data_IF_144874102407
#
_entry.id   IF_144874102407
#
_cell.length_a   1.000
_cell.length_b   1.000
_cell.length_c   1.000
_cell.angle_alpha   90.00
_cell.angle_beta   90.00
_cell.angle_gamma   90.00
#
_symmetry.space_group_name_H-M   'P 1'
#
loop_
_entity.id
_entity.type
_entity.pdbx_description
1 polymer ?
#
# COMPACT_ATOMS: atom_id res chain seq x y z
N UNK A 1 -7.89 -0.34 29.79
CA UNK A 1 -8.76 -1.01 29.84
C UNK A 1 -9.94 -1.45 30.87
N UNK A 2 -10.10 -0.75 31.38
CA UNK A 2 -11.17 -0.54 32.04
C UNK A 2 -12.95 -0.58 31.77
N UNK A 3 -12.80 0.04 29.86
CA UNK A 3 -14.01 -0.03 29.45
C UNK A 3 -14.17 -1.16 28.52
N UNK A 4 -13.53 -2.59 29.08
CA UNK A 4 -12.57 -3.86 27.99
C UNK A 4 -12.57 -4.87 29.19
N UNK A 5 -13.35 -5.07 30.37
CA UNK A 5 -13.56 -6.01 31.37
C UNK A 5 -12.76 -7.35 30.82
N UNK A 6 -13.60 -7.91 29.77
CA UNK A 6 -13.23 -9.38 29.17
C UNK A 6 -11.74 -9.29 28.77
N UNK A 7 -11.26 -8.33 27.82
CA UNK A 7 -10.39 -8.33 27.49
C UNK A 7 -8.86 -7.78 28.44
N UNK A 8 -9.30 -7.43 29.93
CA UNK A 8 -8.59 -7.14 30.91
C UNK A 8 -7.95 -8.05 31.42
N UNK A 9 -9.27 -8.59 31.54
CA UNK A 9 -9.13 -10.75 32.20
C UNK A 9 -8.20 -11.38 31.63
N UNK A 10 -8.53 -11.28 29.96
CA UNK A 10 -7.31 -12.05 29.20
C UNK A 10 -6.36 -11.89 29.37
N UNK A 11 -5.85 -10.68 29.31
CA UNK A 11 -4.69 -9.97 28.98
C UNK A 11 -3.82 -10.08 30.36
N UNK A 12 -4.54 -10.11 31.94
CA UNK A 12 -4.27 -10.11 33.14
C UNK A 12 -3.09 -11.25 33.36
N UNK A 13 -3.08 -11.97 33.10
CA UNK A 13 -2.65 -13.76 33.14
C UNK A 13 -0.93 -13.34 32.31
N UNK A 14 -1.02 -12.55 31.45
CA UNK A 14 0.19 -12.58 30.50
C UNK A 14 0.79 -11.05 30.47
N UNK A 15 0.53 -10.15 31.90
CA UNK A 15 1.08 -9.00 32.25
C UNK A 15 2.04 -8.83 32.32
N UNK A 16 3.03 -9.98 33.14
CA UNK A 16 4.33 -9.56 33.74
C UNK A 16 5.09 -9.87 31.85
N UNK A 17 4.68 -10.57 31.39
CA UNK A 17 5.22 -10.78 29.91
C UNK A 17 5.21 -9.83 28.66
N UNK A 18 4.23 -9.14 28.76
CA UNK A 18 4.09 -8.24 28.24
C UNK A 18 4.39 -6.79 28.75
N UNK A 19 4.77 -6.81 30.00
CA UNK A 19 5.15 -5.72 30.47
C UNK A 19 7.19 -5.36 30.22
N UNK A 20 7.36 -6.68 29.83
CA UNK A 20 9.21 -6.53 29.51
C UNK A 20 9.28 -6.09 27.94
N UNK A 21 8.33 -5.45 27.37
CA UNK A 21 8.27 -5.46 26.07
C UNK A 21 9.12 -3.60 25.81
N UNK A 22 9.46 -3.48 24.93
CA UNK A 22 10.22 -2.03 24.63
C UNK A 22 9.05 -0.49 25.16
N UNK A 23 7.87 -1.04 24.62
CA UNK A 23 6.83 -0.28 24.54
C UNK A 23 6.05 0.28 25.85
N UNK A 24 6.18 -1.10 26.65
CA UNK A 24 5.92 -1.29 28.05
C UNK A 24 6.73 -0.62 28.93
N UNK A 25 8.13 -0.70 28.82
CA UNK A 25 9.09 -0.16 29.82
C UNK A 25 9.18 1.20 29.28
N UNK A 26 9.24 1.89 28.27
CA UNK A 26 8.44 3.49 28.10
C UNK A 26 6.91 4.11 28.80
N UNK A 27 6.20 3.37 29.09
CA UNK A 27 5.08 3.36 29.72
C UNK A 27 4.47 2.10 30.52
N UNK A 28 4.51 1.97 32.07
CA UNK A 28 4.13 0.83 32.44
C UNK A 28 2.91 0.74 32.81
N UNK A 29 1.93 1.75 32.29
CA UNK A 29 0.46 1.80 32.61
C UNK A 29 0.24 1.44 30.76
N UNK A 30 0.82 0.98 30.04
CA UNK A 30 0.57 0.99 28.92
C UNK A 30 1.06 -0.07 28.52
N UNK A 31 1.23 -0.95 29.26
CA UNK A 31 1.79 -2.52 29.58
C UNK A 31 0.68 -3.23 28.33
N UNK A 32 -0.71 -2.97 28.00
CA UNK A 32 -0.95 -3.93 27.24
C UNK A 32 -1.15 -3.28 25.90
N UNK A 33 -0.53 -2.54 25.77
CA UNK A 33 -0.91 -1.38 24.30
C UNK A 33 0.05 -2.19 23.33
N UNK A 34 -0.75 -2.63 21.99
CA UNK A 34 0.54 -2.35 21.15
C UNK A 34 1.14 -1.61 20.39
N UNK A 35 2.31 -2.06 19.36
CA UNK A 35 3.78 -1.13 19.42
C UNK A 35 2.95 0.22 18.50
N UNK A 36 2.16 -0.54 17.46
CA UNK A 36 1.69 0.53 16.45
C UNK A 36 0.27 1.45 16.94
N UNK A 37 0.22 3.09 16.48
CA UNK A 37 -1.29 3.05 17.05
C UNK A 37 -2.46 2.95 16.50
N UNK A 38 -3.57 2.43 16.89
CA UNK A 38 -4.55 1.89 16.23
C UNK A 38 -5.87 3.38 15.76
N UNK A 39 -5.82 3.06 14.64
CA UNK A 39 -6.96 4.21 14.38
C UNK A 39 -8.30 3.47 13.83
N UNK A 40 -9.04 3.60 14.52
CA UNK A 40 -10.03 2.88 14.26
C UNK A 40 -11.39 2.85 12.74
N UNK A 41 -11.09 4.00 12.71
CA UNK A 41 -11.61 4.75 11.70
C UNK A 41 -11.04 4.29 10.40
N UNK A 42 -9.67 3.75 10.27
CA UNK A 42 -9.46 2.95 9.10
C UNK A 42 -9.68 1.81 8.69
N UNK A 43 -10.47 0.99 9.33
CA UNK A 43 -11.30 0.04 8.78
C UNK A 43 -12.69 -0.22 8.26
N UNK A 44 -13.11 1.13 8.11
CA UNK A 44 -14.34 1.58 7.43
C UNK A 44 -14.02 2.46 6.04
N UNK A 45 -12.68 2.97 5.84
CA UNK A 45 -11.78 3.66 5.29
C UNK A 45 -11.91 2.59 3.57
N UNK A 46 -12.37 3.32 2.24
CA UNK A 46 -11.77 2.80 1.10
C UNK A 46 -10.35 2.93 1.31
N UNK A 47 -9.55 1.68 0.51
CA UNK A 47 -7.84 1.97 0.87
C UNK A 47 -7.48 1.20 -0.46
N UNK A 48 -6.10 0.78 -0.49
CA UNK A 48 -5.26 0.26 -1.25
C UNK A 48 -4.36 -0.03 -0.19
N UNK A 49 -3.92 -1.43 0.09
CA UNK A 49 -3.30 -2.36 0.41
C UNK A 49 -2.22 -3.09 -0.03
N UNK A 50 -0.78 -2.69 0.32
CA UNK A 50 0.42 -3.45 -0.32
C UNK A 50 0.99 -3.61 0.96
N UNK A 51 1.90 -4.87 0.31
CA UNK A 51 2.44 -5.87 1.44
C UNK A 51 3.67 -5.25 1.62
N UNK A 52 4.59 -5.39 2.32
CA UNK A 52 6.17 -5.19 2.52
C UNK A 52 6.93 -5.77 1.50
N UNK A 53 6.90 -7.11 1.70
CA UNK A 53 8.00 -8.02 0.74
C UNK A 53 7.02 -8.47 -0.24
N UNK A 54 7.48 -8.84 -1.16
CA UNK A 54 7.06 -9.35 -2.57
C UNK A 54 5.97 -9.40 -3.39
N UNK A 55 5.38 -7.58 -2.81
CA UNK A 55 5.11 -6.91 -3.99
C UNK A 55 5.61 -6.71 -5.38
N UNK A 56 5.39 -7.80 -6.24
CA UNK A 56 5.16 -7.52 -6.99
C UNK A 56 3.86 -6.12 -7.44
N UNK A 57 3.89 -5.69 -8.84
CA UNK A 57 2.25 -4.44 -9.08
C UNK A 57 1.46 -4.95 -8.73
N UNK A 58 1.40 -6.22 -8.73
CA UNK A 58 -0.21 -7.29 -8.50
C UNK A 58 -0.24 -7.15 -7.75
N UNK A 59 0.29 -7.70 -6.24
CA UNK A 59 0.26 -7.34 -4.90
C UNK A 59 -0.45 -6.27 -4.47
N UNK A 60 -0.59 -4.88 -5.03
CA UNK A 60 -1.78 -3.87 -4.83
C UNK A 60 -3.05 -4.49 -4.68
N UNK A 61 -3.69 -4.13 -3.29
CA UNK A 61 -4.92 -4.49 -3.05
C UNK A 61 -6.04 -3.48 -2.90
N UNK A 62 -7.45 -3.38 -3.52
CA UNK A 62 -8.41 -2.54 -3.06
C UNK A 62 -9.60 -3.25 -1.89
N UNK A 63 -9.25 -2.53 -0.88
CA UNK A 63 -10.47 -2.61 0.22
C UNK A 63 -11.78 -1.54 0.06
N UNK A 64 -12.85 -1.87 0.42
CA UNK A 64 -13.83 -1.19 0.15
C UNK A 64 -14.19 -1.02 1.96
N UNK A 65 -13.70 -0.91 2.59
CA UNK A 65 -13.58 -0.43 4.29
C UNK A 65 -13.96 -1.53 4.85
N UNK A 66 -13.50 -2.71 4.61
CA UNK A 66 -13.88 -4.67 5.12
C UNK A 66 -12.98 -4.75 6.09
N UNK A 67 -11.55 -3.97 6.06
CA UNK A 67 -10.53 -4.58 6.47
C UNK A 67 -9.37 -3.58 7.31
N UNK A 68 -9.30 -3.99 8.78
CA UNK A 68 -8.20 -3.54 9.35
C UNK A 68 -7.01 -3.63 8.59
N UNK A 69 -5.95 -3.08 8.10
CA UNK A 69 -4.56 -3.35 7.59
C UNK A 69 -3.50 -4.13 8.84
N UNK A 70 -2.98 -5.31 8.61
CA UNK A 70 -1.74 -5.89 9.49
C UNK A 70 -0.78 -4.93 9.35
N UNK A 71 0.15 -4.94 10.36
CA UNK A 71 1.79 -4.80 10.40
C UNK A 71 2.22 -4.52 9.04
N UNK A 72 2.21 -5.65 8.15
CA UNK A 72 2.99 -5.98 7.53
C UNK A 72 2.46 -5.35 5.83
N UNK A 73 1.56 -4.25 6.17
CA UNK A 73 0.55 -4.17 4.82
C UNK A 73 0.94 -2.33 4.83
N UNK A 74 1.40 -1.78 4.34
CA UNK A 74 1.28 -0.30 3.76
C UNK A 74 -0.12 -0.13 2.95
N UNK A 75 -0.98 0.88 3.55
CA UNK A 75 -2.32 1.48 2.93
C UNK A 75 -2.29 3.14 2.18
N UNK A 76 -2.62 3.17 0.72
CA UNK A 76 -2.91 4.64 0.62
C UNK A 76 -4.45 4.68 0.92
N UNK A 77 -5.12 5.57 1.28
CA UNK A 77 -6.00 6.47 1.49
C UNK A 77 -5.94 7.94 0.77
N UNK A 78 -6.98 8.04 0.36
CA UNK A 78 -7.19 9.60 -1.10
C UNK A 78 -8.32 10.36 -1.16
N UNK A 79 -8.72 11.32 -0.79
CA UNK A 79 -9.91 12.27 -1.45
C UNK A 79 -9.55 12.51 -2.69
N UNK A 80 -8.60 12.04 -3.21
CA UNK A 80 -8.71 13.44 -4.75
C UNK A 80 -8.90 12.20 -5.89
N UNK A 81 -7.98 10.82 -5.53
CA UNK A 81 -7.62 10.04 -6.90
C UNK A 81 -8.73 9.00 -6.34
N UNK A 82 -9.66 8.46 -7.70
CA UNK A 82 -10.05 7.23 -7.80
C UNK A 82 -9.04 6.44 -7.36
N UNK A 83 -9.58 5.60 -6.25
CA UNK A 83 -8.67 4.32 -5.22
C UNK A 83 -8.31 3.15 -6.74
N UNK A 84 -9.56 2.98 -7.41
CA UNK A 84 -9.62 2.27 -8.40
C UNK A 84 -8.85 2.25 -9.79
N UNK A 85 -8.68 3.43 -9.86
CA UNK A 85 -8.13 4.11 -11.13
C UNK A 85 -6.01 4.37 -10.49
N UNK A 86 -6.48 4.17 -9.71
CA UNK A 86 -4.57 4.49 -8.75
C UNK A 86 -4.43 3.25 -8.13
N UNK A 87 -5.22 2.19 -8.40
CA UNK A 87 -4.87 0.74 -8.09
C UNK A 87 -3.94 0.07 -9.67
N UNK A 88 -4.83 0.55 -10.77
CA UNK A 88 -4.69 0.28 -12.40
C UNK A 88 -3.69 1.12 -12.41
N UNK A 89 -2.94 2.33 -12.19
CA UNK A 89 -1.80 2.84 -12.70
C UNK A 89 -0.50 2.12 -11.55
N UNK A 90 -0.29 1.96 -10.27
CA UNK A 90 0.25 1.13 -10.03
C UNK A 90 0.47 0.05 -9.67
N UNK A 91 -0.03 -1.04 -10.22
CA UNK A 91 -0.28 -2.06 -10.84
C UNK A 91 0.08 -2.02 -12.15
N UNK A 92 0.48 -0.88 -13.19
CA UNK A 92 0.71 -1.52 -14.46
C UNK A 92 2.30 -1.05 -14.60
N UNK A 93 3.20 -1.30 -13.45
CA UNK A 93 4.63 -1.20 -13.49
C UNK A 93 5.38 -0.23 -12.59
N UNK A 94 4.36 0.98 -12.57
CA UNK A 94 4.88 2.57 -12.31
C UNK A 94 5.44 2.10 -10.46
N UNK A 95 4.72 1.09 -9.52
CA UNK A 95 4.98 1.34 -8.18
C UNK A 95 6.29 0.46 -8.77
N UNK A 96 6.69 -0.41 -9.10
CA UNK A 96 7.86 -1.45 -9.28
C UNK A 96 8.94 -0.80 -9.44
N UNK A 97 8.60 0.41 -10.64
CA UNK A 97 9.80 1.20 -11.63
C UNK A 97 10.14 2.12 -10.19
N UNK A 98 9.36 2.61 -9.67
CA UNK A 98 9.99 3.50 -8.46
C UNK A 98 10.57 2.91 -6.89
N UNK A 99 9.86 2.13 -6.49
CA UNK A 99 10.79 1.08 -5.66
C UNK A 99 11.90 0.04 -6.51
N UNK A 100 12.42 0.28 -7.20
CA UNK A 100 13.44 -0.98 -7.54
C UNK A 100 14.20 0.23 -7.89
N UNK A 101 14.40 1.64 -8.39
CA UNK A 101 15.12 2.62 -8.17
C UNK A 101 15.86 3.36 -7.12
N UNK A 102 14.76 2.95 -5.99
CA UNK A 102 14.99 3.28 -4.76
C UNK A 102 15.73 2.57 -3.51
N UNK A 103 15.07 0.97 -3.91
CA UNK A 103 15.22 0.30 -2.55
C UNK A 103 16.79 -0.37 -2.80
N UNK A 104 16.95 -0.81 -1.89
CA UNK A 104 17.99 -2.37 -1.96
C UNK A 104 17.40 -3.45 -2.19
N UNK A 105 18.07 -4.68 -3.25
CA UNK A 105 17.23 -5.86 -2.84
C UNK A 105 17.89 -6.48 -2.05
N UNK A 106 17.12 -7.18 -1.29
CA UNK A 106 16.79 -8.34 -0.16
C UNK A 106 17.43 -10.20 -0.45
N UNK A 107 18.01 -10.17 0.27
CA UNK A 107 18.08 -11.54 -0.10
C UNK A 107 17.11 -12.84 -0.83
N UNK A 108 17.62 -13.16 -2.05
CA UNK A 108 16.72 -14.04 -3.05
C UNK A 108 16.46 -12.57 -4.02
N UNK A 109 16.76 -11.41 -4.42
CA UNK A 109 16.95 -10.49 -5.42
C UNK A 109 15.21 -9.86 -5.14
N UNK A 110 14.46 -10.36 -3.77
CA UNK A 110 13.15 -9.33 -3.82
C UNK A 110 12.94 -7.70 -3.96
N UNK A 111 12.41 -6.94 -4.05
CA UNK A 111 12.40 -5.46 -3.52
C UNK A 111 11.51 -5.04 -2.12
N UNK A 112 11.74 -4.30 -1.10
CA UNK A 112 10.97 -3.95 -0.53
C UNK A 112 10.23 -2.40 -0.67
N UNK A 113 8.85 -2.78 -0.88
CA UNK A 113 7.90 -1.50 -0.36
C UNK A 113 7.66 -0.86 0.96
N UNK A 114 8.52 -0.11 0.90
CA UNK A 114 8.37 0.27 2.25
C UNK A 114 7.92 1.91 2.07
N UNK A 115 7.05 2.48 2.97
CA UNK A 115 6.62 3.97 3.16
C UNK A 115 7.53 4.74 2.44
N UNK A 116 9.37 4.92 2.90
CA UNK A 116 10.07 5.66 2.45
C UNK A 116 10.30 5.90 0.60
N UNK A 117 10.37 4.53 -0.29
CA UNK A 117 10.05 4.24 -1.50
C UNK A 117 8.43 4.47 -2.06
N UNK A 118 7.69 4.19 -1.29
CA UNK A 118 5.89 4.64 -2.14
C UNK A 118 6.11 5.58 -1.86
N UNK A 119 6.24 6.66 -1.10
CA UNK A 119 6.33 8.21 -1.20
C UNK A 119 7.00 8.78 -2.48
N UNK A 120 8.00 8.12 -2.68
CA UNK A 120 8.55 8.84 -3.95
C UNK A 120 8.13 8.48 -5.37
N UNK A 121 6.75 7.63 -5.38
CA UNK A 121 6.13 7.28 -6.32
C UNK A 121 5.36 8.64 -7.10
N UNK A 122 5.97 9.01 -8.15
CA UNK A 122 5.14 10.17 -8.49
C UNK A 122 3.52 9.41 -9.70
N UNK A 123 2.58 10.67 -9.30
CA UNK A 123 1.48 10.11 -10.07
C UNK A 123 0.93 11.45 -10.90
N UNK A 124 0.53 11.59 -11.92
CA UNK A 124 -0.61 12.93 -12.34
C UNK A 124 -1.29 13.75 -11.39
N UNK A 125 -1.20 14.84 -11.31
CA UNK A 125 -2.77 15.28 -10.21
C UNK A 125 -3.76 15.02 -11.53
N UNK A 126 -4.53 14.12 -10.74
CA UNK A 126 -5.85 13.34 -10.58
C UNK A 126 -7.22 14.73 -11.63
N UNK A 127 -6.94 15.90 -11.33
CA UNK A 127 -7.66 16.37 -11.96
C UNK A 127 -7.23 17.25 -13.55
N UNK A 128 -6.27 16.85 -13.48
CA UNK A 128 -5.10 17.56 -14.51
C UNK A 128 -5.12 16.23 -15.67
N UNK A 129 -5.77 15.17 -15.35
CA UNK A 129 -6.13 13.91 -16.56
C UNK A 129 -7.50 14.17 -16.83
N UNK A 130 -7.31 14.22 -18.41
CA UNK A 130 -8.62 13.78 -18.79
C UNK A 130 -10.18 13.46 -18.20
N UNK A 131 -11.19 13.84 -18.37
CA UNK A 131 -12.23 12.77 -18.33
C UNK A 131 -12.65 12.02 -18.67
N UNK A 132 -12.59 11.46 -20.38
CA UNK A 132 -12.22 10.34 -20.86
C UNK A 132 -11.54 9.29 -19.77
N UNK A 133 -10.00 9.38 -19.96
CA UNK A 133 -9.05 8.83 -19.18
C UNK A 133 -9.31 8.42 -17.44
N UNK A 134 -9.41 9.21 -16.96
CA UNK A 134 -10.01 9.33 -16.01
C UNK A 134 -11.25 8.26 -15.64
N UNK A 135 -11.86 7.99 -16.80
CA UNK A 135 -13.48 7.14 -16.87
C UNK A 135 -13.07 5.74 -17.26
N UNK A 136 -11.74 5.99 -18.22
CA UNK A 136 -11.19 4.45 -18.54
C UNK A 136 -10.38 3.75 -17.89
N UNK A 137 -9.50 4.82 -16.78
CA UNK A 137 -8.93 4.29 -15.51
C UNK A 137 -9.61 3.32 -14.71
N UNK A 138 -10.94 4.09 -14.62
CA UNK A 138 -11.49 3.42 -12.98
C UNK A 138 -12.04 2.43 -14.00
N UNK A 139 -12.58 2.35 -15.29
CA UNK A 139 -12.89 0.73 -15.89
C UNK A 139 -12.01 0.21 -15.69
N UNK A 140 -10.83 0.50 -16.10
CA UNK A 140 -9.50 -0.75 -15.52
C UNK A 140 -9.39 -0.88 -14.32
N UNK A 141 -9.50 -0.85 -13.34
CA UNK A 141 -9.27 -0.79 -12.19
C UNK A 141 -10.94 -1.99 -11.40
N UNK A 142 -11.43 -1.47 -11.79
CA UNK A 142 -12.68 -2.06 -11.67
C UNK A 142 -12.46 -3.40 -12.01
N UNK A 143 -12.18 -3.38 -13.62
CA UNK A 143 -11.91 -5.06 -13.82
C UNK A 143 -10.81 -5.80 -13.48
N UNK A 144 -9.83 -4.97 -12.47
CA UNK A 144 -8.79 -5.57 -12.12
C UNK A 144 -7.37 -5.52 -13.00
N UNK A 145 -7.61 -4.53 -13.69
CA UNK A 145 -6.54 -4.56 -15.43
C UNK A 145 -5.25 -3.67 -14.90
N UNK A 146 -4.73 -3.45 -15.72
CA UNK A 146 -3.49 -2.82 -15.80
C UNK A 146 -3.72 -1.66 -16.93
N UNK A 147 -3.33 -0.57 -16.60
CA UNK A 147 -3.06 0.44 -18.07
C UNK A 147 -2.28 0.10 -18.93
N UNK A 148 -2.92 0.30 -20.38
CA UNK A 148 -1.96 0.30 -21.64
C UNK A 148 -1.09 1.13 -21.42
N UNK A 149 0.19 0.99 -22.11
CA UNK A 149 1.14 1.30 -22.28
C UNK A 149 0.85 2.87 -22.84
N UNK A 150 0.00 2.49 -23.92
CA UNK A 150 -0.39 4.38 -24.57
C UNK A 150 -1.38 5.02 -23.38
N UNK A 151 -1.56 4.45 -22.40
CA UNK A 151 -2.75 5.54 -21.58
C UNK A 151 -1.29 6.33 -20.73
N UNK A 152 -0.45 5.27 -19.98
CA UNK A 152 0.79 5.23 -19.25
C UNK A 152 1.37 6.63 -20.05
N UNK A 153 1.93 6.59 -21.60
CA UNK A 153 2.84 7.80 -22.08
C UNK A 153 1.84 8.94 -22.29
N UNK A 154 0.09 9.03 -22.26
CA UNK A 154 -0.44 10.14 -22.53
C UNK A 154 0.00 10.64 -20.79
N UNK A 155 -0.46 9.86 -19.74
CA UNK A 155 -0.37 10.63 -19.05
C UNK A 155 0.98 10.84 -17.80
N UNK A 156 2.05 10.77 -18.39
CA UNK A 156 3.44 11.33 -18.14
C UNK A 156 3.85 12.16 -19.18
N UNK A 157 3.38 12.18 -20.11
CA UNK A 157 3.71 13.05 -21.57
C UNK A 157 5.06 12.61 -21.75
N UNK A 158 5.33 11.67 -21.77
CA UNK A 158 6.44 10.43 -22.62
C UNK A 158 6.00 9.50 -24.05
N UNK A 159 6.82 9.43 -24.39
CA UNK A 159 6.49 8.27 -25.56
C UNK A 159 6.65 6.56 -25.25
N UNK A 160 5.61 6.15 -25.92
CA UNK A 160 5.59 4.79 -25.57
C UNK A 160 6.94 3.92 -25.58
N UNK A 161 7.53 3.89 -25.81
CA UNK A 161 9.37 3.59 -26.04
C UNK A 161 10.18 3.88 -24.78
N UNK A 162 9.31 4.83 -23.77
CA UNK A 162 9.99 5.12 -22.21
C UNK A 162 9.07 3.63 -21.40
N UNK A 163 7.82 3.16 -21.88
CA UNK A 163 7.30 2.11 -20.61
C UNK A 163 7.36 0.83 -21.33
N UNK A 164 7.94 0.42 -22.31
CA UNK A 164 8.72 -1.07 -23.35
C UNK A 164 9.10 -1.88 -22.13
N UNK A 165 9.64 -1.91 -21.06
CA UNK A 165 10.37 -2.36 -19.76
C UNK A 165 9.14 -2.67 -18.81
N UNK A 166 7.77 -2.12 -18.94
CA UNK A 166 6.32 -2.64 -18.30
C UNK A 166 6.20 -4.06 -18.64
N UNK A 167 6.24 -4.60 -19.97
CA UNK A 167 6.01 -5.50 -20.33
C UNK A 167 6.82 -6.72 -20.58
N UNK A 168 8.23 -6.66 -19.76
CA UNK A 168 9.56 -7.28 -19.97
C UNK A 168 9.12 -8.58 -18.78
N UNK A 169 9.48 -9.72 -19.50
CA UNK A 169 9.07 -10.72 -18.25
C UNK A 169 9.73 -10.72 -17.24
N UNK A 170 11.25 -9.93 -17.43
CA UNK A 170 12.44 -9.81 -16.63
C UNK A 170 11.79 -8.85 -15.47
N UNK A 171 10.68 -8.21 -15.32
CA UNK A 171 10.38 -7.88 -14.47
C UNK A 171 9.04 -8.53 -13.44
N UNK A 172 8.73 -9.77 -13.83
CA UNK A 172 7.85 -10.51 -13.40
C UNK A 172 8.53 -11.57 -12.31
N UNK A 173 10.21 -11.65 -12.60
CA UNK A 173 10.96 -12.59 -11.18
C UNK A 173 11.39 -11.63 -10.51
N UNK A 174 11.35 -10.41 -10.28
CA UNK A 174 11.94 -10.11 -9.39
C UNK A 174 11.65 -9.52 -8.04
#
# INVERSE_FOLDING_TARGET
>A
LVDYPKLAARLQPHRDQLAQRYTARSDPRKWYKTIDRITPELRHEPKLLIPDIKANGDAITYDAGNFYPHHNLYYITSQQWNLRALQALLRSGIAHLFVAAYSVKIGGGYLRFQAQNLKRIRVPYWDDISPDDQQHMIHLGEAGEKLPVSLLARLYGLGEEAFLWVNRDDFKNY
#
